data_IF_633230362926
#
_entry.id   IF_633230362926
#
_cell.length_a   1.000
_cell.length_b   1.000
_cell.length_c   1.000
_cell.angle_alpha   90.00
_cell.angle_beta   90.00
_cell.angle_gamma   90.00
#
_symmetry.space_group_name_H-M   'P 1'
#
loop_
_entity.id
_entity.type
_entity.pdbx_description
1 polymer ?
#
# COMPACT_ATOMS: atom_id res chain seq x y z
N UNK A 1 13.69 12.87 15.85
CA UNK A 1 14.29 13.77 15.08
C UNK A 1 13.95 15.22 15.49
N UNK A 2 14.91 16.36 15.92
CA UNK A 2 14.45 17.37 15.57
C UNK A 2 14.27 18.53 14.44
N UNK A 3 13.70 19.41 14.24
CA UNK A 3 13.41 20.06 13.27
C UNK A 3 14.27 20.67 12.36
N UNK A 4 15.67 21.37 13.65
CA UNK A 4 16.44 22.22 12.57
C UNK A 4 17.52 21.16 11.80
N UNK A 5 17.57 19.53 12.68
CA UNK A 5 18.19 18.56 12.39
C UNK A 5 17.93 18.24 10.96
N UNK A 6 16.20 17.96 10.49
CA UNK A 6 15.59 17.33 9.55
C UNK A 6 16.28 18.32 8.27
N UNK A 7 16.01 19.57 8.29
CA UNK A 7 16.36 21.07 7.87
C UNK A 7 17.68 21.23 6.98
N UNK A 8 18.98 20.67 8.16
CA UNK A 8 20.14 20.08 7.52
C UNK A 8 20.59 19.77 6.84
N UNK A 9 19.64 18.24 7.47
CA UNK A 9 19.78 16.53 6.43
C UNK A 9 19.08 16.74 5.26
N UNK A 10 18.04 17.83 5.15
CA UNK A 10 17.37 18.23 3.67
C UNK A 10 18.15 18.76 2.51
N UNK A 11 18.86 19.62 3.75
CA UNK A 11 19.47 20.74 2.83
C UNK A 11 21.57 20.37 2.62
N UNK A 12 21.49 19.41 3.45
CA UNK A 12 23.29 18.67 2.98
C UNK A 12 23.34 17.69 1.94
N UNK A 13 22.60 17.66 1.18
CA UNK A 13 22.48 16.96 0.00
C UNK A 13 23.35 15.37 -0.29
N UNK A 14 23.46 15.17 1.35
CA UNK A 14 23.67 13.69 1.71
C UNK A 14 22.60 12.83 1.47
N UNK A 15 22.58 11.52 0.63
CA UNK A 15 20.89 10.43 0.73
C UNK A 15 20.86 9.47 2.06
N UNK A 16 22.44 9.00 2.39
CA UNK A 16 22.33 8.63 3.47
C UNK A 16 22.10 9.13 4.67
N UNK A 17 21.85 10.17 4.86
CA UNK A 17 21.35 10.86 5.72
C UNK A 17 19.93 11.03 5.95
N UNK A 18 19.71 10.82 4.95
CA UNK A 18 17.47 11.08 5.14
C UNK A 18 16.91 9.87 4.53
N UNK A 19 17.68 8.94 4.17
CA UNK A 19 17.74 7.11 3.60
C UNK A 19 16.93 6.52 4.84
N UNK A 20 17.35 6.49 5.78
CA UNK A 20 16.11 5.73 7.01
C UNK A 20 14.57 6.20 7.54
N UNK A 21 14.83 7.71 6.86
CA UNK A 21 13.36 8.17 6.52
C UNK A 21 12.62 8.37 5.76
N UNK A 22 12.86 7.52 4.69
CA UNK A 22 12.12 7.40 3.14
C UNK A 22 11.04 6.46 3.11
N UNK A 23 10.17 6.99 2.76
CA UNK A 23 8.65 5.99 3.01
C UNK A 23 8.14 6.81 1.49
N UNK A 24 7.04 5.91 0.94
CA UNK A 24 6.24 6.15 0.58
C UNK A 24 4.85 6.56 1.07
N UNK A 25 4.43 7.86 0.83
CA UNK A 25 2.72 8.34 1.16
C UNK A 25 2.02 7.45 -0.57
N UNK A 26 1.10 7.21 0.04
CA UNK A 26 0.00 5.93 -1.04
C UNK A 26 -1.21 7.35 -0.91
N UNK A 27 -1.61 7.63 -2.45
CA UNK A 27 -2.34 8.83 -2.64
C UNK A 27 -3.73 8.09 -3.61
N UNK A 28 -4.78 8.27 -3.66
CA UNK A 28 -5.60 8.23 -4.88
C UNK A 28 -4.83 9.30 -6.11
N UNK A 29 -5.13 8.23 -6.92
CA UNK A 29 -5.45 9.63 -8.20
C UNK A 29 -6.59 11.11 -8.31
N UNK A 30 -7.55 10.63 -7.73
CA UNK A 30 -8.18 11.73 -7.58
C UNK A 30 -8.17 12.59 -6.18
N UNK A 31 -7.25 12.31 -5.70
CA UNK A 31 -7.00 12.93 -4.00
C UNK A 31 -6.57 14.37 -4.36
N UNK A 32 -7.25 15.27 -3.50
CA UNK A 32 -6.66 16.67 -3.37
C UNK A 32 -5.14 16.63 -3.38
N UNK A 33 -4.58 15.81 -2.90
CA UNK A 33 -3.32 15.97 -2.60
C UNK A 33 -2.42 15.74 -4.25
N UNK A 34 -2.74 15.31 -4.78
CA UNK A 34 -1.96 15.56 -5.93
C UNK A 34 -1.21 16.51 -6.66
N UNK A 35 -2.17 17.63 -6.51
CA UNK A 35 -1.17 18.64 -6.48
C UNK A 35 0.23 19.48 -5.95
N UNK A 36 0.06 19.06 -4.55
CA UNK A 36 1.10 18.93 -3.93
C UNK A 36 2.29 17.98 -4.04
N UNK A 37 1.61 17.01 -4.41
CA UNK A 37 2.80 15.89 -5.39
C UNK A 37 3.12 16.37 -6.92
N UNK A 38 2.26 17.01 -7.53
CA UNK A 38 2.89 17.31 -9.39
C UNK A 38 4.12 17.25 -9.42
N UNK A 39 5.24 17.47 -8.73
CA UNK A 39 6.80 17.52 -9.04
C UNK A 39 7.49 16.90 -8.33
N UNK A 40 6.84 15.41 -7.92
CA UNK A 40 7.53 14.42 -7.06
C UNK A 40 7.45 13.42 -7.95
N UNK A 41 8.72 12.73 -8.08
CA UNK A 41 8.55 10.97 -8.90
C UNK A 41 7.40 10.15 -7.89
N UNK A 42 6.87 9.13 -9.01
CA UNK A 42 6.15 8.46 -8.02
C UNK A 42 5.67 6.65 -9.12
N UNK A 43 5.39 6.22 -8.43
CA UNK A 43 5.04 4.74 -9.16
C UNK A 43 3.53 4.66 -9.10
N UNK A 44 3.14 4.80 -10.30
CA UNK A 44 1.43 4.35 -10.45
C UNK A 44 1.23 2.49 -10.63
N UNK A 45 -0.04 2.69 -9.42
CA UNK A 45 -0.14 1.15 -9.41
C UNK A 45 -1.96 1.62 -9.38
N UNK A 46 -2.52 0.79 -10.33
CA UNK A 46 -3.89 1.06 -10.96
C UNK A 46 -4.38 1.98 -10.94
N UNK A 47 -5.41 2.72 -9.90
CA UNK A 47 -5.43 4.38 -9.50
C UNK A 47 -5.08 4.94 -8.97
N UNK A 48 -3.85 3.97 -8.03
CA UNK A 48 -2.74 4.62 -7.23
C UNK A 48 -1.79 4.88 -7.26
N UNK A 49 -1.48 6.07 -6.52
CA UNK A 49 0.07 6.65 -6.72
C UNK A 49 1.25 6.55 -5.26
N UNK A 50 2.14 5.82 -5.43
CA UNK A 50 2.95 5.91 -4.67
C UNK A 50 3.95 7.40 -4.37
N UNK A 51 4.12 8.30 -3.86
CA UNK A 51 4.88 9.11 -3.75
C UNK A 51 5.98 9.36 -2.82
N UNK A 52 7.25 9.03 -3.26
CA UNK A 52 7.98 9.44 -2.25
C UNK A 52 7.93 10.78 -0.98
N UNK A 53 8.69 10.15 -0.16
CA UNK A 53 8.49 11.40 0.92
C UNK A 53 9.72 10.93 2.38
N UNK A 54 10.19 11.92 2.73
CA UNK A 54 10.57 12.28 4.00
C UNK A 54 9.76 11.86 5.47
N UNK A 55 9.93 11.15 6.38
CA UNK A 55 8.65 11.07 7.15
C UNK A 55 9.72 10.71 8.64
N UNK A 56 9.37 11.42 8.98
CA UNK A 56 9.88 11.65 10.59
C UNK A 56 9.42 11.87 11.64
N UNK A 57 9.76 11.38 13.22
CA UNK A 57 9.01 11.76 14.39
C UNK A 57 9.87 13.18 14.98
N UNK A 58 9.37 13.79 15.47
CA UNK A 58 10.09 15.39 16.00
C UNK A 58 9.92 14.86 17.65
N UNK A 59 11.07 14.80 18.27
CA UNK A 59 11.62 14.39 19.68
C UNK A 59 11.06 15.19 20.35
N UNK A 60 11.04 16.66 20.06
CA UNK A 60 10.62 17.76 21.08
C UNK A 60 9.19 17.45 21.29
N UNK A 61 7.92 16.70 20.51
CA UNK A 61 6.33 16.69 20.16
C UNK A 61 6.63 15.55 19.59
N UNK A 62 6.28 14.56 21.14
CA UNK A 62 5.70 13.30 20.49
C UNK A 62 4.74 12.94 19.78
N UNK A 63 4.51 12.26 18.86
CA UNK A 63 3.72 11.69 17.71
C UNK A 63 3.20 13.22 16.83
N UNK A 64 4.11 14.43 16.44
CA UNK A 64 4.14 14.91 15.50
C UNK A 64 5.21 14.22 14.66
N UNK A 65 4.70 13.90 13.30
CA UNK A 65 5.29 13.66 11.99
C UNK A 65 5.38 14.54 11.43
N UNK A 66 7.02 15.31 10.84
CA UNK A 66 6.94 15.25 9.87
C UNK A 66 6.75 14.75 8.31
N UNK A 67 5.83 15.37 7.15
CA UNK A 67 6.71 14.33 6.01
C UNK A 67 6.75 15.68 5.21
N UNK A 68 7.87 15.63 4.17
CA UNK A 68 8.65 16.43 3.23
C UNK A 68 8.22 15.58 1.85
N UNK A 69 7.54 16.00 1.02
CA UNK A 69 7.47 15.13 -0.47
C UNK A 69 8.59 15.68 -0.71
N UNK A 70 9.08 14.30 -1.64
CA UNK A 70 10.71 14.33 -2.29
C UNK A 70 10.29 14.88 -3.68
N UNK A 71 10.57 16.16 -3.85
CA UNK A 71 10.67 16.25 -5.31
C UNK A 71 11.36 16.00 -5.93
N UNK A 72 10.84 16.47 -7.46
CA UNK A 72 12.22 16.44 -8.82
C UNK A 72 13.43 17.27 -8.09
N UNK A 73 13.01 18.62 -7.73
CA UNK A 73 14.31 19.87 -7.38
C UNK A 73 15.31 18.79 -5.86
N UNK A 74 14.95 18.03 -5.45
CA UNK A 74 15.37 17.20 -4.10
C UNK A 74 16.20 16.29 -4.82
N UNK A 75 15.82 15.22 -5.98
CA UNK A 75 16.30 14.81 -6.86
C UNK A 75 17.71 15.02 -7.18
N UNK A 76 17.75 16.11 -7.81
CA UNK A 76 19.11 17.13 -8.40
C UNK A 76 19.86 17.65 -7.08
N UNK A 77 19.60 17.63 -6.13
CA UNK A 77 20.05 18.11 -4.98
C UNK A 77 21.28 16.99 -4.36
N UNK A 78 19.93 16.07 -4.33
CA UNK A 78 20.91 14.54 -3.54
C UNK A 78 21.29 13.90 -4.98
N UNK A 79 21.66 14.57 -6.10
CA UNK A 79 22.16 13.82 -7.14
C UNK A 79 21.90 12.75 -7.50
N UNK A 80 20.76 12.35 -7.40
CA UNK A 80 20.28 10.79 -7.38
C UNK A 80 18.79 11.11 -8.11
N UNK A 81 18.78 9.87 -9.55
CA UNK A 81 17.61 10.39 -10.90
C UNK A 81 16.40 10.23 -9.61
N UNK A 82 14.95 10.86 -10.36
CA UNK A 82 14.08 9.66 -9.79
C UNK A 82 13.66 8.61 -9.71
N UNK A 83 14.41 7.66 -10.53
CA UNK A 83 13.91 6.21 -10.95
C UNK A 83 14.89 5.61 -9.93
N UNK A 84 16.03 6.33 -9.64
CA UNK A 84 17.12 5.98 -8.31
C UNK A 84 16.43 5.92 -7.20
N UNK A 85 16.11 6.83 -6.99
CA UNK A 85 15.43 7.50 -5.71
C UNK A 85 14.07 6.47 -5.34
N UNK A 86 13.38 6.41 -6.53
CA UNK A 86 12.12 4.97 -6.37
C UNK A 86 12.86 3.27 -5.80
N UNK A 87 13.76 3.12 -6.17
CA UNK A 87 14.36 1.89 -6.01
C UNK A 87 15.16 2.23 -4.53
N UNK A 88 15.35 3.18 -3.89
CA UNK A 88 15.93 3.40 -2.28
C UNK A 88 14.95 3.77 -1.44
N UNK A 89 14.06 3.97 -2.04
CA UNK A 89 12.27 4.19 -1.05
C UNK A 89 11.71 2.73 -1.12
N UNK A 90 11.73 2.06 -1.97
CA UNK A 90 11.07 0.66 -2.14
C UNK A 90 12.15 -0.15 -1.59
N UNK A 91 13.77 -0.33 -1.26
CA UNK A 91 14.43 -0.86 0.07
C UNK A 91 14.16 -0.77 0.87
N UNK A 92 13.63 1.20 1.54
CA UNK A 92 13.95 1.06 2.69
C UNK A 92 12.15 0.98 3.07
N UNK A 93 11.39 0.36 2.66
CA UNK A 93 9.93 0.22 2.48
C UNK A 93 9.95 -1.43 3.00
N UNK A 94 10.96 -2.09 1.94
CA UNK A 94 10.81 -3.54 2.01
C UNK A 94 12.01 -3.96 3.74
N UNK A 95 12.36 -3.52 3.64
CA UNK A 95 13.16 -3.33 5.45
C UNK A 95 11.91 -2.96 6.39
N UNK A 96 11.02 -2.28 6.18
CA UNK A 96 10.09 -1.92 6.96
C UNK A 96 8.57 -3.23 6.96
N UNK A 97 8.60 -3.97 5.99
CA UNK A 97 7.73 -4.54 5.57
C UNK A 97 7.16 -5.80 6.88
N UNK A 98 6.12 -5.98 7.40
CA UNK A 98 5.78 -7.24 8.30
C UNK A 98 5.44 -8.22 7.47
N UNK A 99 6.19 -9.59 8.25
CA UNK A 99 5.43 -10.62 7.74
C UNK A 99 3.70 -10.86 7.14
N UNK A 100 3.20 -11.16 5.76
CA UNK A 100 1.75 -10.88 6.14
C UNK A 100 1.46 -12.26 6.79
N UNK A 101 0.59 -11.44 7.52
CA UNK A 101 -0.22 -12.59 8.92
C UNK A 101 -1.91 -12.85 8.36
N UNK A 102 -2.26 -13.60 9.04
CA UNK A 102 -3.75 -13.45 8.91
C UNK A 102 -4.46 -12.89 10.11
N UNK A 103 -5.63 -12.71 9.23
CA UNK A 103 -6.62 -11.26 10.16
C UNK A 103 -5.83 -11.61 11.75
N UNK A 104 -6.63 -13.06 12.24
CA UNK A 104 -6.63 -13.75 13.11
C UNK A 104 -5.49 -13.32 14.28
N UNK A 105 -4.59 -13.73 13.45
CA UNK A 105 -3.47 -13.45 14.16
C UNK A 105 -2.71 -12.27 14.48
N UNK A 106 -2.82 -11.41 13.44
CA UNK A 106 -2.47 -9.97 13.52
C UNK A 106 -3.10 -9.70 14.44
N UNK A 107 -4.54 -9.59 14.45
CA UNK A 107 -5.83 -8.63 15.38
C UNK A 107 -4.95 -9.51 16.88
N UNK A 108 -4.66 -10.41 17.16
CA UNK A 108 -4.18 -11.00 18.38
C UNK A 108 -3.19 -10.29 18.34
N UNK A 109 -2.06 -10.25 17.67
CA UNK A 109 -0.80 -10.13 18.30
C UNK A 109 -0.52 -8.12 18.59
N UNK A 110 -1.35 -7.74 17.45
CA UNK A 110 -1.01 -5.58 17.70
C UNK A 110 -1.96 -5.57 18.19
N UNK A 111 -3.14 -5.97 18.57
CA UNK A 111 -4.36 -5.42 19.12
C UNK A 111 -4.64 -5.90 21.08
N UNK A 112 -4.50 -7.48 20.66
CA UNK A 112 -4.30 -8.11 22.27
C UNK A 112 -5.97 -9.17 22.05
N UNK A 113 -6.52 -8.76 20.97
CA UNK A 113 -7.93 -9.53 20.75
C UNK A 113 -8.41 -10.23 19.64
N UNK A 114 -8.88 -11.36 20.31
CA UNK A 114 -9.36 -12.66 19.37
C UNK A 114 -10.62 -11.82 18.73
N UNK A 115 -10.59 -12.55 17.55
CA UNK A 115 -11.77 -12.55 16.71
C UNK A 115 -12.83 -13.82 16.90
N UNK A 116 -14.12 -13.18 16.92
CA UNK A 116 -15.17 -14.47 16.50
C UNK A 116 -14.62 -15.61 15.91
N UNK A 117 -14.67 -17.09 16.46
CA UNK A 117 -15.18 -18.22 15.34
C UNK A 117 -15.23 -18.00 13.80
N UNK A 118 -16.63 -17.58 13.48
CA UNK A 118 -16.98 -17.64 12.26
C UNK A 118 -16.26 -16.31 11.28
N UNK A 119 -15.74 -15.22 12.26
CA UNK A 119 -14.54 -14.67 11.19
C UNK A 119 -13.21 -15.40 11.58
N UNK A 120 -12.63 -16.00 11.51
CA UNK A 120 -11.51 -16.90 11.69
C UNK A 120 -11.35 -17.86 10.13
N UNK A 121 -12.71 -18.14 9.56
CA UNK A 121 -12.88 -18.86 8.49
C UNK A 121 -12.45 -18.46 7.31
N UNK A 122 -12.81 -16.80 7.08
CA UNK A 122 -11.91 -16.40 6.02
C UNK A 122 -11.07 -15.94 5.35
N UNK A 123 -10.50 -16.01 4.36
CA UNK A 123 -8.90 -16.50 4.58
C UNK A 123 -7.90 -15.13 3.95
N UNK A 124 -8.22 -14.23 4.91
CA UNK A 124 -7.63 -12.72 4.42
C UNK A 124 -6.52 -12.21 5.27
N UNK A 125 -5.27 -11.99 4.84
CA UNK A 125 -4.20 -11.51 5.23
C UNK A 125 -4.52 -10.03 5.08
N UNK A 126 -2.91 -9.46 6.15
CA UNK A 126 -2.88 -8.43 6.20
C UNK A 126 -1.36 -8.28 6.10
N UNK A 127 -1.17 -7.02 4.93
CA UNK A 127 -0.01 -6.70 4.69
C UNK A 127 0.33 -4.95 5.26
N UNK A 128 1.18 -4.88 6.08
CA UNK A 128 1.45 -3.34 6.54
C UNK A 128 3.24 -3.49 6.54
N UNK A 129 3.75 -2.38 7.22
CA UNK A 129 4.81 -1.86 7.80
C UNK A 129 4.73 -2.17 9.68
N UNK A 130 6.19 -2.12 9.83
CA UNK A 130 6.42 -2.65 11.36
C UNK A 130 5.97 -1.59 12.26
N UNK A 131 5.44 -0.52 11.98
CA UNK A 131 4.78 1.09 12.73
C UNK A 131 3.63 1.00 12.23
N UNK A 132 3.22 0.06 11.05
CA UNK A 132 1.50 0.45 11.02
C UNK A 132 1.21 1.66 10.94
N UNK A 133 2.22 2.45 10.11
CA UNK A 133 1.79 3.47 9.32
C UNK A 133 2.38 3.90 8.02
N UNK A 134 1.21 4.34 7.01
CA UNK A 134 1.29 4.06 5.71
C UNK A 134 1.78 3.00 4.91
N UNK A 135 1.47 2.14 6.03
CA UNK A 135 1.81 0.69 5.52
C UNK A 135 1.06 -0.16 4.08
N UNK A 136 0.48 0.25 3.60
CA UNK A 136 -0.39 0.03 2.27
C UNK A 136 0.84 0.13 0.88
N UNK A 137 2.25 1.34 1.26
CA UNK A 137 3.19 1.11 0.74
C UNK A 137 3.77 -0.35 0.60
N UNK A 138 3.58 -1.01 1.34
CA UNK A 138 3.97 -2.25 1.35
C UNK A 138 4.26 -2.99 -0.41
N UNK A 139 2.61 -2.62 -1.25
CA UNK A 139 2.72 -3.15 -2.58
C UNK A 139 3.71 -2.83 -3.30
N UNK A 140 3.96 -1.78 -3.19
CA UNK A 140 4.76 -0.89 -4.13
C UNK A 140 6.77 -1.70 -3.83
N UNK A 141 6.64 -2.62 -2.91
CA UNK A 141 8.39 -3.30 -2.99
C UNK A 141 8.12 -4.62 -4.18
N UNK A 142 9.56 -4.97 -4.65
CA UNK A 142 9.96 -5.72 -5.16
C UNK A 142 8.93 -7.08 -5.60
N UNK A 143 8.84 -7.27 -6.29
CA UNK A 143 7.73 -9.17 -6.50
C UNK A 143 7.17 -9.08 -4.94
N UNK A 144 6.33 -7.92 -4.84
CA UNK A 144 5.22 -8.10 -3.45
C UNK A 144 4.11 -8.97 -3.83
N UNK A 145 3.47 -8.32 -5.07
CA UNK A 145 2.55 -9.78 -5.33
C UNK A 145 2.80 -10.97 -5.28
N UNK A 146 4.02 -11.62 -6.26
CA UNK A 146 4.21 -13.05 -6.42
C UNK A 146 4.45 -13.24 -4.97
N UNK A 147 5.22 -12.56 -4.32
CA UNK A 147 5.67 -13.18 -2.88
C UNK A 147 4.38 -12.93 -2.07
N UNK A 148 3.31 -12.38 -2.02
CA UNK A 148 2.07 -12.52 -1.36
C UNK A 148 1.68 -14.17 -2.22
N UNK A 149 1.19 -14.37 -3.13
CA UNK A 149 0.42 -15.27 -3.88
C UNK A 149 1.19 -16.64 -3.20
N UNK A 150 2.03 -16.85 -3.00
CA UNK A 150 3.28 -17.47 -2.93
C UNK A 150 3.16 -18.18 -0.99
N UNK A 151 2.80 -16.99 -0.59
CA UNK A 151 2.40 -16.96 1.24
C UNK A 151 0.13 -17.91 0.82
N UNK A 152 -0.39 -16.86 0.27
CA UNK A 152 -1.70 -17.29 0.45
C UNK A 152 -1.75 -18.54 -0.48
N UNK A 153 -0.88 -19.03 -1.42
CA UNK A 153 -1.07 -19.97 -1.78
C UNK A 153 -1.98 -20.55 -3.09
N UNK A 154 -2.33 -18.91 -4.02
CA UNK A 154 -2.52 -18.67 -5.21
C UNK A 154 -2.92 -17.37 -5.71
N UNK A 155 -3.93 -16.83 -6.96
CA UNK A 155 -4.42 -15.87 -7.40
C UNK A 155 -5.65 -15.64 -5.60
N UNK A 156 -5.39 -14.20 -5.57
CA UNK A 156 -5.85 -13.02 -4.38
C UNK A 156 -6.79 -12.30 -4.63
N UNK A 157 -7.84 -11.23 -4.12
CA UNK A 157 -7.99 -9.80 -4.18
C UNK A 157 -7.72 -9.35 -3.17
N UNK A 158 -6.89 -8.15 -3.42
CA UNK A 158 -6.46 -6.49 -3.10
C UNK A 158 -7.26 -5.58 -2.37
N UNK A 159 -7.39 -5.59 -1.52
CA UNK A 159 -8.64 -4.56 -0.60
C UNK A 159 -7.87 -3.21 -0.06
N UNK A 160 -7.35 -2.16 -0.65
CA UNK A 160 -6.46 -1.53 -0.62
C UNK A 160 -7.75 0.44 0.04
N UNK A 161 -8.18 -0.12 1.25
CA UNK A 161 -8.93 0.82 1.69
C UNK A 161 -8.60 1.88 2.38
N UNK A 162 -7.55 2.08 2.87
CA UNK A 162 -6.46 2.61 3.88
C UNK A 162 -5.42 2.89 3.42
N UNK A 163 -4.49 4.00 3.69
CA UNK A 163 -3.11 4.21 3.65
C UNK A 163 -2.07 3.32 4.48
N UNK A 164 -2.86 2.90 5.59
CA UNK A 164 -1.98 1.94 6.48
C UNK A 164 -1.92 0.68 6.13
N UNK A 165 -2.56 0.23 5.77
CA UNK A 165 -2.56 -1.41 5.39
C UNK A 165 -3.22 -1.72 3.84
N UNK A 166 -3.27 -3.06 3.79
CA UNK A 166 -3.28 -3.68 2.43
C UNK A 166 -4.24 -4.98 2.75
N UNK A 167 -5.44 -5.19 2.65
CA UNK A 167 -6.43 -6.23 3.00
C UNK A 167 -5.60 -7.22 1.83
N UNK A 168 -5.45 -8.62 2.04
CA UNK A 168 -5.62 -9.65 0.78
C UNK A 168 -6.31 -11.06 1.37
N UNK A 169 -7.44 -11.17 0.14
CA UNK A 169 -8.34 -12.37 0.57
C UNK A 169 -8.27 -13.43 -0.66
N UNK A 170 -7.96 -14.43 0.09
CA UNK A 170 -7.41 -15.53 -1.08
C UNK A 170 -8.70 -15.46 -2.12
N UNK A 171 -8.28 -16.01 -3.39
CA UNK A 171 -9.55 -16.65 -4.43
C UNK A 171 -9.99 -17.77 -3.90
N UNK A 172 -11.53 -17.51 -3.84
CA UNK A 172 -12.64 -19.15 -3.24
C UNK A 172 -13.86 -18.67 -4.76
N UNK A 173 -13.68 -19.56 -5.16
CA UNK A 173 -14.80 -19.74 -6.43
C UNK A 173 -16.27 -19.48 -6.02
N UNK A 174 -16.50 -19.63 -4.72
CA UNK A 174 -18.04 -19.10 -4.19
C UNK A 174 -18.46 -17.67 -3.96
N UNK A 175 -17.34 -16.77 -4.05
CA UNK A 175 -17.31 -15.52 -3.50
C UNK A 175 -16.96 -14.67 -4.77
N UNK A 176 -17.94 -13.56 -5.32
CA UNK A 176 -18.19 -12.80 -6.55
C UNK A 176 -17.34 -11.95 -6.25
N UNK A 177 -16.75 -11.26 -7.32
CA UNK A 177 -15.89 -9.87 -7.37
C UNK A 177 -16.66 -8.53 -7.00
N UNK A 178 -17.78 -8.39 -7.42
CA UNK A 178 -18.07 -7.34 -6.36
C UNK A 178 -18.74 -7.03 -5.60
N UNK A 179 -18.56 -8.65 -4.59
CA UNK A 179 -18.33 -8.12 -2.84
C UNK A 179 -17.40 -7.47 -2.34
N UNK A 180 -16.44 -7.84 -2.97
CA UNK A 180 -15.19 -6.70 -2.27
C UNK A 180 -15.45 -5.74 -2.90
N UNK A 181 -15.43 -5.32 -3.77
CA UNK A 181 -16.15 -3.76 -4.39
C UNK A 181 -16.95 -2.74 -3.91
N UNK A 182 -18.21 -3.60 -3.15
CA UNK A 182 -18.91 -2.93 -2.44
C UNK A 182 -18.10 -3.21 -0.90
N UNK A 183 -17.78 -4.17 -0.24
CA UNK A 183 -17.12 -3.86 1.15
C UNK A 183 -16.30 -3.15 0.77
N UNK A 184 -14.73 -3.02 -0.05
CA UNK A 184 -14.05 -1.50 0.08
C UNK A 184 -14.71 -0.39 0.27
N UNK A 185 -16.12 -0.14 -0.67
CA UNK A 185 -16.61 1.35 -0.79
C UNK A 185 -17.29 1.29 0.80
N UNK A 186 -17.97 0.47 0.91
CA UNK A 186 -18.73 0.39 2.76
C UNK A 186 -17.89 0.68 3.85
N UNK A 187 -16.77 0.76 4.00
CA UNK A 187 -15.52 0.75 4.96
C UNK A 187 -14.89 2.35 4.90
N UNK A 188 -14.60 2.31 3.28
CA UNK A 188 -14.56 3.98 3.41
C UNK A 188 -15.52 4.73 4.00
N UNK A 189 -16.62 4.07 3.44
CA UNK A 189 -17.39 5.41 3.52
C UNK A 189 -17.89 5.69 5.33
N UNK A 190 -17.95 4.23 6.24
CA UNK A 190 -18.48 4.16 7.36
C UNK A 190 -17.01 4.42 8.44
N UNK A 191 -16.28 3.84 8.17
CA UNK A 191 -14.94 4.09 9.25
C UNK A 191 -13.53 4.76 8.72
N UNK A 192 -13.42 5.24 7.63
CA UNK A 192 -12.22 6.23 7.40
C UNK A 192 -12.70 7.89 7.14
N UNK A 193 -11.28 8.22 7.65
CA UNK A 193 -11.53 9.91 7.20
C UNK A 193 -11.38 9.89 5.70
N UNK A 194 -11.62 10.60 5.09
CA UNK A 194 -11.41 11.45 3.69
C UNK A 194 -9.98 10.92 3.71
N UNK A 195 -8.99 11.57 4.19
CA UNK A 195 -7.37 11.83 4.33
C UNK A 195 -7.07 10.59 4.21
N UNK A 196 -7.47 9.60 5.09
CA UNK A 196 -6.91 7.86 4.77
C UNK A 196 -7.27 6.78 3.84
N UNK A 197 -8.33 7.24 3.63
CA UNK A 197 -8.96 6.51 1.97
C UNK A 197 -8.00 6.96 1.31
N UNK A 198 -7.75 5.31 0.33
CA UNK A 198 -7.24 5.02 -0.73
C UNK A 198 -7.25 4.97 -1.84
N UNK A 199 -8.62 4.31 -2.18
CA UNK A 199 -9.30 3.75 -3.55
C UNK A 199 -10.57 2.98 -3.12
N UNK A 200 -11.57 3.60 -3.71
CA UNK A 200 -13.50 2.63 -3.77
C UNK A 200 -13.15 1.22 -4.60
N UNK A 201 -11.73 1.33 -4.95
CA UNK A 201 -11.80 -0.30 -6.23
C UNK A 201 -11.00 -1.07 -5.21
N UNK A 202 -11.26 -2.65 -5.53
CA UNK A 202 -10.80 -3.40 -5.17
C UNK A 202 -10.39 -4.29 -6.11
N UNK A 203 -8.88 -4.92 -5.94
CA UNK A 203 -8.43 -5.46 -7.05
C UNK A 203 -8.32 -7.04 -7.23
N UNK A 204 -7.47 -7.69 -8.50
CA UNK A 204 -7.40 -9.06 -8.50
C UNK A 204 -6.54 -9.18 -9.03
N UNK A 205 -5.65 -10.52 -8.30
CA UNK A 205 -4.51 -10.71 -8.63
C UNK A 205 -3.98 -12.04 -8.99
N UNK A 206 -4.05 -12.13 -10.48
CA UNK A 206 -3.83 -13.69 -11.06
C UNK A 206 -2.20 -13.81 -10.95
N UNK A 207 -2.30 -14.84 -10.02
CA UNK A 207 -0.89 -15.00 -10.08
C UNK A 207 -0.21 -16.27 -11.36
N UNK A 208 -1.00 -16.57 -12.30
CA UNK A 208 -0.50 -17.35 -12.89
C UNK A 208 -0.14 -16.45 -14.18
N UNK A 209 -1.06 -15.05 -14.55
CA UNK A 209 -0.65 -14.49 -15.34
C UNK A 209 0.56 -13.52 -15.07
N UNK A 210 0.75 -13.29 -13.17
CA UNK A 210 1.40 -12.36 -13.03
C UNK A 210 0.56 -10.75 -13.02
N UNK A 211 -0.84 -10.38 -13.25
CA UNK A 211 -1.39 -9.47 -13.47
C UNK A 211 -2.49 -9.27 -12.42
N UNK A 212 -2.42 -7.48 -11.88
CA UNK A 212 -3.04 -7.47 -11.11
C UNK A 212 -4.26 -6.25 -12.05
N UNK A 213 -5.67 -6.78 -12.03
CA UNK A 213 -6.76 -6.11 -12.64
C UNK A 213 -7.69 -5.97 -12.00
N UNK A 214 -8.63 -4.44 -12.13
CA UNK A 214 -9.79 -4.69 -11.37
C UNK A 214 -11.19 -5.54 -10.75
N UNK A 215 -11.52 -6.00 -9.97
CA UNK A 215 -12.15 -6.87 -9.94
C UNK A 215 -12.84 -6.83 -10.52
N UNK A 216 -13.64 -5.50 -10.74
CA UNK A 216 -14.71 -5.50 -12.28
C UNK A 216 -14.17 -6.24 -13.33
N UNK A 217 -13.42 -5.42 -13.82
CA UNK A 217 -12.48 -6.08 -15.01
C UNK A 217 -12.35 -7.84 -15.11
N UNK A 218 -11.91 -8.25 -14.17
CA UNK A 218 -11.55 -9.79 -13.98
C UNK A 218 -13.09 -10.73 -13.98
N UNK A 219 -14.17 -9.91 -13.04
CA UNK A 219 -15.62 -10.35 -13.40
C UNK A 219 -16.00 -10.75 -14.73
N UNK A 220 -16.01 -9.10 -15.50
CA UNK A 220 -16.26 -9.35 -16.73
C UNK A 220 -15.50 -10.25 -17.62
N UNK A 221 -14.26 -10.41 -17.73
CA UNK A 221 -13.64 -11.31 -18.39
C UNK A 221 -14.21 -12.92 -18.23
N UNK A 222 -14.11 -13.91 -16.98
CA UNK A 222 -14.35 -14.38 -16.20
C UNK A 222 -16.38 -14.66 -16.65
N UNK A 223 -17.14 -14.05 -16.92
CA UNK A 223 -18.28 -13.83 -17.54
C UNK A 223 -18.20 -14.41 -18.94
N UNK A 224 -17.70 -13.94 -19.30
CA UNK A 224 -17.40 -13.93 -21.13
C UNK A 224 -16.79 -15.47 -21.26
N UNK A 225 -15.98 -15.90 -20.77
CA UNK A 225 -15.54 -17.45 -20.88
C UNK A 225 -16.08 -18.44 -19.91
N UNK A 226 -17.37 -18.10 -19.28
CA UNK A 226 -18.33 -19.26 -19.00
C UNK A 226 -19.29 -19.67 -20.07
N UNK A 227 -19.55 -18.10 -21.18
CA UNK A 227 -20.62 -17.94 -21.54
C UNK A 227 -20.46 -18.24 -23.34
N UNK A 228 -18.93 -18.82 -23.75
CA UNK A 228 -18.45 -19.60 -24.52
C UNK A 228 -18.94 -20.90 -25.06
N UNK A 229 -19.64 -21.38 -25.26
CA UNK A 229 -20.07 -22.79 -25.71
C UNK A 229 -18.55 -23.84 -26.16
N UNK A 230 -18.03 -24.80 -25.36
CA UNK A 230 -17.00 -25.28 -25.53
C UNK A 230 -17.44 -25.74 -27.01
N UNK A 231 -16.53 -25.92 -28.28
CA UNK A 231 -16.66 -26.56 -29.29
C UNK A 231 -15.88 -27.82 -29.30
#
# INVERSE_FOLDING_TARGET
MRYDELKRMMESGDLEQIRPYLAFEMIAEDSPKQELYKNCPHIVIQDMNAMPMVWAEFDDYPGIMAKVPFTKKQCSRFSISPEELIQVVQDETAKKMEPLYEIHEFTELKFGKELPEKDKEIPMFVATTNDMCYGASVICTYDFFKQAARKIGGSYYVLPSSIHEILLVKENPDMLPNNFQQLVGMVNYEKLDETERLTDNAYHYDARKDLLETATEYEALTLIHISEPTR
#
